data_IF_705876585154
#
_entry.id   IF_705876585154
#
_cell.length_a   1.000
_cell.length_b   1.000
_cell.length_c   1.000
_cell.angle_alpha   90.00
_cell.angle_beta   90.00
_cell.angle_gamma   90.00
#
_symmetry.space_group_name_H-M   'P 1'
#
loop_
_entity.id
_entity.type
_entity.pdbx_description
1 polymer ?
#
# COMPACT_ATOMS: atom_id res chain seq x y z
N UNK A 1 54.26 46.64 8.11
CA UNK A 1 55.96 46.17 8.87
C UNK A 1 55.71 45.32 10.31
N UNK A 2 55.39 44.16 10.07
CA UNK A 2 55.27 43.30 11.31
C UNK A 2 57.07 43.31 12.01
N UNK A 3 56.92 43.75 13.11
CA UNK A 3 58.23 43.71 13.86
C UNK A 3 58.18 42.16 14.36
N UNK A 4 58.88 41.44 13.92
CA UNK A 4 59.11 40.33 14.12
C UNK A 4 60.04 40.23 15.72
N UNK A 5 59.39 40.71 16.76
CA UNK A 5 60.35 40.27 17.77
C UNK A 5 61.52 39.25 18.22
N UNK A 6 62.48 38.99 17.76
CA UNK A 6 63.32 38.00 18.03
C UNK A 6 63.99 38.20 19.51
N UNK A 7 62.75 37.27 20.51
CA UNK A 7 63.15 36.69 21.81
C UNK A 7 64.13 35.72 21.69
N UNK A 8 65.28 35.98 21.22
CA UNK A 8 66.37 34.66 21.41
C UNK A 8 66.48 34.75 23.02
N UNK A 9 65.78 34.05 23.25
CA UNK A 9 66.24 33.41 24.65
C UNK A 9 66.99 32.36 24.67
N UNK A 10 68.00 32.39 25.12
CA UNK A 10 68.96 31.12 25.29
C UNK A 10 68.40 29.73 26.08
N UNK A 11 67.44 29.25 26.03
CA UNK A 11 66.65 28.26 25.92
C UNK A 11 67.78 27.17 26.91
N UNK A 12 68.45 26.82 26.55
CA UNK A 12 69.53 26.14 26.89
C UNK A 12 71.15 26.41 28.62
N UNK A 13 70.30 27.61 28.97
CA UNK A 13 70.76 28.16 30.08
C UNK A 13 70.65 28.33 31.01
N UNK A 14 70.85 27.64 32.54
CA UNK A 14 70.02 27.57 33.75
C UNK A 14 70.16 29.09 34.12
N UNK A 15 68.92 29.63 34.56
CA UNK A 15 68.99 30.47 34.98
C UNK A 15 69.23 31.10 36.33
N UNK A 16 70.01 29.90 37.47
CA UNK A 16 70.17 30.15 38.90
C UNK A 16 71.94 30.37 38.41
N UNK A 17 72.25 29.54 37.36
CA UNK A 17 73.73 29.36 37.93
C UNK A 17 75.00 30.21 36.04
N UNK A 18 73.78 30.14 35.64
CA UNK A 18 73.81 31.43 34.25
C UNK A 18 74.88 29.33 33.51
N UNK A 19 75.16 28.34 33.62
CA UNK A 19 75.34 27.22 33.11
C UNK A 19 74.65 26.13 31.80
N UNK A 20 74.85 26.00 31.61
CA UNK A 20 74.16 25.13 30.63
C UNK A 20 73.26 23.63 30.75
N UNK A 21 72.35 23.85 30.62
CA UNK A 21 71.19 22.39 31.13
C UNK A 21 71.93 21.36 30.12
N UNK A 22 72.45 20.20 30.82
CA UNK A 22 73.23 19.32 29.86
C UNK A 22 72.09 17.98 30.33
N UNK A 23 71.25 18.15 31.78
CA UNK A 23 71.13 17.03 32.47
C UNK A 23 69.29 17.44 32.87
N UNK A 24 68.89 16.15 32.43
CA UNK A 24 67.43 15.55 33.01
C UNK A 24 67.25 15.25 34.15
N UNK A 25 66.50 16.03 35.42
CA UNK A 25 65.60 15.22 36.86
C UNK A 25 64.88 14.74 36.27
N UNK A 26 64.84 13.49 36.60
CA UNK A 26 63.44 12.58 36.18
C UNK A 26 62.60 12.93 37.49
N UNK A 27 62.83 13.14 38.77
CA UNK A 27 62.34 12.78 40.46
C UNK A 27 61.30 14.63 39.81
N UNK A 28 61.92 15.65 39.20
CA UNK A 28 61.55 16.85 39.47
C UNK A 28 61.02 17.42 38.05
N UNK A 29 60.96 16.55 36.88
CA UNK A 29 60.71 16.08 35.75
C UNK A 29 61.09 17.48 34.69
N UNK A 30 62.75 18.28 35.27
CA UNK A 30 62.84 19.29 34.44
C UNK A 30 64.48 19.07 34.12
N UNK A 31 65.03 19.93 33.52
CA UNK A 31 66.36 20.31 32.85
C UNK A 31 66.88 20.95 33.92
N UNK A 32 68.36 20.71 34.15
CA UNK A 32 69.22 21.02 35.19
C UNK A 32 70.45 21.44 34.61
N UNK A 33 71.31 21.87 35.25
CA UNK A 33 72.97 22.74 34.96
C UNK A 33 73.18 21.03 35.91
N UNK A 34 74.69 20.81 36.14
CA UNK A 34 75.45 20.46 36.58
C UNK A 34 75.74 20.91 38.20
N UNK A 35 75.45 22.16 38.41
CA UNK A 35 75.39 22.87 39.90
C UNK A 35 74.21 22.60 40.36
N UNK A 36 72.69 22.61 39.80
CA UNK A 36 72.23 22.47 40.09
C UNK A 36 72.03 21.09 40.56
N UNK A 37 72.59 20.17 40.09
CA UNK A 37 72.38 18.77 40.26
C UNK A 37 73.53 18.93 42.28
N UNK A 38 74.49 19.29 41.75
CA UNK A 38 75.57 18.93 43.05
C UNK A 38 74.94 19.82 44.06
N UNK A 39 73.59 20.98 44.34
CA UNK A 39 73.18 21.62 44.76
C UNK A 39 71.95 21.08 45.23
N UNK A 40 71.15 20.07 44.86
CA UNK A 40 70.14 19.71 45.13
C UNK A 40 69.97 18.94 46.39
N UNK A 41 68.74 19.17 46.69
CA UNK A 41 68.34 19.01 47.97
C UNK A 41 67.68 17.29 48.24
N UNK A 42 67.21 16.74 47.50
CA UNK A 42 67.30 15.38 47.00
C UNK A 42 68.64 14.43 47.23
N UNK A 43 68.39 13.72 47.90
CA UNK A 43 69.56 13.12 47.83
C UNK A 43 69.45 11.66 46.98
N UNK A 44 70.38 11.97 45.70
CA UNK A 44 70.37 10.84 44.82
C UNK A 44 69.55 10.67 43.97
N UNK A 45 69.35 12.02 43.45
CA UNK A 45 68.07 12.22 42.01
C UNK A 45 68.36 11.22 41.18
N UNK A 46 67.39 10.98 40.61
CA UNK A 46 67.38 9.83 39.24
C UNK A 46 68.01 11.32 38.14
N UNK A 47 69.00 10.94 37.41
CA UNK A 47 69.30 11.99 36.51
C UNK A 47 69.91 11.24 35.09
N UNK A 48 69.03 11.75 33.68
CA UNK A 48 69.66 11.25 32.50
C UNK A 48 70.96 12.44 32.06
N UNK A 49 71.69 11.95 30.80
CA UNK A 49 72.13 13.26 30.27
C UNK A 49 70.92 13.51 29.40
N UNK A 50 71.04 14.84 28.88
CA UNK A 50 69.90 15.93 28.04
C UNK A 50 69.79 14.56 26.53
N UNK A 51 70.96 14.14 26.46
CA UNK A 51 70.64 13.69 24.98
C UNK A 51 69.91 11.96 25.48
N UNK A 52 70.76 11.18 26.27
CA UNK A 52 69.86 10.25 26.62
C UNK A 52 68.22 10.40 26.59
N UNK A 53 67.85 11.35 27.93
CA UNK A 53 66.64 11.87 28.10
C UNK A 53 66.01 11.93 26.34
N UNK A 54 66.66 13.01 25.53
CA UNK A 54 66.10 13.33 24.49
C UNK A 54 65.53 12.45 23.30
N UNK A 55 66.29 11.45 23.02
CA UNK A 55 66.40 10.00 22.70
C UNK A 55 64.99 9.33 22.87
N UNK A 56 64.65 9.16 24.21
CA UNK A 56 63.94 8.69 24.59
C UNK A 56 62.10 9.26 24.24
N UNK A 57 62.13 11.03 24.56
CA UNK A 57 61.70 11.59 24.21
C UNK A 57 60.24 11.23 22.58
N UNK A 58 61.64 11.56 22.03
CA UNK A 58 62.05 11.20 20.37
C UNK A 58 61.16 9.54 20.12
N UNK A 59 61.53 8.59 20.70
CA UNK A 59 60.94 7.53 20.37
C UNK A 59 59.57 7.64 20.87
N UNK A 60 59.46 8.00 22.17
CA UNK A 60 57.95 7.93 22.70
C UNK A 60 56.86 8.64 21.87
N UNK A 61 57.52 10.17 21.39
CA UNK A 61 56.84 10.94 20.38
C UNK A 61 56.68 10.18 19.26
N UNK A 62 57.40 9.45 18.49
CA UNK A 62 57.27 8.86 17.27
C UNK A 62 56.10 7.41 17.66
N UNK A 63 55.98 6.84 18.71
CA UNK A 63 55.18 5.86 19.18
C UNK A 63 53.76 6.75 19.35
N UNK A 64 53.48 7.54 19.55
CA UNK A 64 52.31 8.41 20.27
C UNK A 64 51.65 9.13 18.75
N UNK A 65 52.48 9.52 18.04
CA UNK A 65 52.30 9.46 16.23
C UNK A 65 52.46 8.55 15.95
N UNK A 66 52.74 7.41 16.21
CA UNK A 66 52.10 6.35 14.70
C UNK A 66 50.66 5.71 15.53
N UNK A 67 50.24 5.96 16.64
CA UNK A 67 48.85 5.56 17.09
C UNK A 67 47.84 6.76 17.09
N UNK A 68 48.01 7.99 16.81
CA UNK A 68 47.23 8.60 15.83
C UNK A 68 46.97 8.85 14.84
N UNK A 69 48.01 8.38 14.41
CA UNK A 69 47.80 8.11 12.83
C UNK A 69 47.15 6.94 12.48
N UNK A 70 47.57 6.29 13.65
CA UNK A 70 46.15 4.26 13.25
C UNK A 70 45.36 5.06 13.37
N UNK A 71 44.63 5.72 14.26
CA UNK A 71 43.61 5.94 15.02
C UNK A 71 43.35 6.78 13.88
N UNK A 72 43.31 8.21 13.43
CA UNK A 72 43.28 8.80 11.93
C UNK A 72 42.53 7.88 11.19
N UNK A 73 43.44 6.80 10.69
CA UNK A 73 43.19 6.24 9.60
C UNK A 73 41.61 4.98 9.63
N UNK A 74 41.53 4.85 11.00
CA UNK A 74 40.50 3.90 11.41
C UNK A 74 39.52 4.74 11.40
N UNK A 75 39.80 6.06 11.95
CA UNK A 75 38.23 6.88 11.85
C UNK A 75 37.55 7.21 10.37
N UNK A 76 38.72 6.87 9.58
CA UNK A 76 38.17 8.06 8.08
C UNK A 76 37.86 6.80 7.24
N UNK A 77 38.10 5.58 7.87
CA UNK A 77 37.39 4.16 7.60
C UNK A 77 35.94 4.30 7.59
N UNK A 78 36.00 4.16 8.98
CA UNK A 78 34.88 4.31 9.90
C UNK A 78 33.84 4.96 9.15
N UNK A 79 34.14 6.54 9.26
CA UNK A 79 33.51 7.52 8.67
C UNK A 79 32.96 7.05 7.21
N UNK A 80 33.80 6.51 6.15
CA UNK A 80 33.67 5.81 4.76
C UNK A 80 32.59 5.06 4.86
N UNK A 81 32.97 3.77 5.99
CA UNK A 81 31.61 3.21 5.98
C UNK A 81 29.95 3.81 5.89
N UNK A 82 30.25 4.32 7.11
CA UNK A 82 29.19 5.13 7.59
C UNK A 82 28.22 5.99 6.29
N UNK A 83 29.28 6.48 5.71
CA UNK A 83 28.64 7.36 4.27
C UNK A 83 27.76 5.86 3.17
N UNK A 84 29.07 4.88 3.24
CA UNK A 84 28.39 3.87 2.54
C UNK A 84 26.80 3.44 3.01
N UNK A 85 27.08 3.17 3.73
CA UNK A 85 25.50 2.52 4.63
C UNK A 85 24.46 3.81 4.90
N UNK A 86 24.73 4.83 4.71
CA UNK A 86 23.62 6.20 4.18
C UNK A 86 23.10 5.92 3.30
N UNK A 87 23.71 5.63 1.92
CA UNK A 87 23.41 5.66 1.07
C UNK A 87 22.69 4.79 0.36
N UNK A 88 22.92 2.99 0.91
CA UNK A 88 22.43 2.12 1.30
C UNK A 88 20.70 2.32 1.41
N UNK A 89 20.83 2.94 2.32
CA UNK A 89 19.67 3.34 3.86
C UNK A 89 18.79 4.08 2.51
N UNK A 90 19.56 4.94 1.81
CA UNK A 90 18.93 6.26 0.88
C UNK A 90 18.01 5.67 -0.40
N UNK A 91 18.92 4.23 -0.96
CA UNK A 91 17.88 3.67 -1.62
C UNK A 91 16.95 2.48 -1.37
N UNK A 92 17.35 2.20 -0.01
CA UNK A 92 16.58 1.03 0.24
C UNK A 92 15.03 1.82 0.38
N UNK A 93 15.01 2.94 0.94
CA UNK A 93 14.09 4.14 0.81
C UNK A 93 13.54 4.29 -0.18
N UNK A 94 14.07 4.40 -1.35
CA UNK A 94 13.84 4.95 -2.28
C UNK A 94 12.44 3.61 -3.53
N UNK A 95 13.43 2.79 -2.69
CA UNK A 95 12.44 1.58 -3.78
C UNK A 95 11.72 1.27 -2.60
N UNK A 96 11.32 1.56 -1.42
CA UNK A 96 9.72 1.27 -0.80
C UNK A 96 9.65 1.90 -1.11
N UNK A 97 9.19 3.75 -0.99
CA UNK A 97 8.76 4.19 -1.81
C UNK A 97 8.21 4.11 -2.88
N UNK A 98 8.84 3.59 -3.76
CA UNK A 98 8.77 3.42 -5.63
C UNK A 98 7.49 2.29 -5.58
N UNK A 99 7.68 1.00 -4.61
CA UNK A 99 6.92 0.46 -4.25
C UNK A 99 5.46 0.63 -3.82
N UNK A 100 5.43 1.33 -3.00
CA UNK A 100 4.24 2.01 -2.53
C UNK A 100 3.53 2.91 -3.13
N UNK A 101 3.80 3.86 -4.11
CA UNK A 101 3.47 4.13 -5.17
C UNK A 101 2.73 2.96 -6.44
N UNK A 102 3.33 1.65 -6.92
CA UNK A 102 2.68 1.04 -7.80
C UNK A 102 1.81 0.54 -7.24
N UNK A 103 2.23 0.08 -5.87
CA UNK A 103 0.92 -0.50 -5.05
C UNK A 103 -0.60 0.67 -5.24
N UNK A 104 -0.29 1.48 -4.83
CA UNK A 104 -1.69 2.49 -4.44
C UNK A 104 -2.00 2.34 -6.00
N UNK A 105 -1.23 2.57 -6.86
CA UNK A 105 -2.09 3.22 -8.27
C UNK A 105 -2.18 1.69 -8.79
N UNK A 106 -2.22 0.73 -8.94
CA UNK A 106 -2.77 -0.95 -8.93
C UNK A 106 -4.22 -1.02 -8.11
N UNK A 107 -4.30 -0.51 -6.64
CA UNK A 107 -5.55 0.02 -5.90
C UNK A 107 -6.47 1.04 -6.61
N UNK A 108 -5.99 1.94 -7.40
CA UNK A 108 -6.98 2.76 -7.68
C UNK A 108 -7.54 2.05 -8.34
N UNK A 109 -6.81 1.57 -9.87
CA UNK A 109 -6.64 1.16 -10.89
C UNK A 109 -8.19 -0.19 -10.40
N UNK A 110 -8.28 -1.36 -9.33
CA UNK A 110 -9.21 -1.68 -9.43
C UNK A 110 -10.54 -1.33 -8.78
N UNK A 111 -10.21 -0.17 -7.93
CA UNK A 111 -11.48 0.48 -7.47
C UNK A 111 -12.22 1.33 -8.79
N UNK A 112 -11.59 1.57 -9.85
CA UNK A 112 -11.72 2.06 -11.17
C UNK A 112 -12.38 1.15 -11.90
N UNK A 113 -11.89 0.12 -11.82
CA UNK A 113 -12.43 -1.38 -12.85
C UNK A 113 -13.57 -1.54 -12.14
N UNK A 114 -14.15 -1.40 -10.58
CA UNK A 114 -15.53 -1.99 -9.79
C UNK A 114 -16.17 -1.22 -10.10
N UNK A 115 -15.67 0.06 -10.32
CA UNK A 115 -16.72 1.18 -10.27
C UNK A 115 -17.37 1.13 -11.81
N UNK A 116 -16.86 0.84 -12.82
CA UNK A 116 -16.78 0.93 -14.38
C UNK A 116 -17.94 -0.25 -14.39
N UNK A 117 -17.58 -1.59 -13.85
CA UNK A 117 -18.63 -2.72 -13.50
C UNK A 117 -19.71 -2.50 -12.92
N UNK A 118 -19.96 -1.69 -11.82
CA UNK A 118 -21.01 -1.53 -10.98
C UNK A 118 -22.03 -0.40 -11.76
N UNK A 119 -21.54 0.55 -12.42
CA UNK A 119 -22.15 1.40 -13.36
C UNK A 119 -22.76 0.70 -14.88
N UNK A 120 -21.89 -0.34 -15.41
CA UNK A 120 -22.14 -1.26 -16.74
C UNK A 120 -23.67 -1.71 -15.88
N UNK A 121 -23.48 -2.48 -14.84
CA UNK A 121 -24.74 -3.47 -14.28
C UNK A 121 -25.88 -2.48 -14.36
N UNK A 122 -25.90 -1.25 -13.05
CA UNK A 122 -26.83 -0.42 -13.00
C UNK A 122 -27.35 0.19 -14.50
N UNK A 123 -26.85 0.76 -16.14
CA UNK A 123 -27.21 0.78 -17.24
C UNK A 123 -27.91 -0.46 -17.54
N UNK A 124 -27.39 -1.57 -17.71
CA UNK A 124 -28.30 -3.02 -18.07
C UNK A 124 -30.00 -2.65 -17.18
N UNK A 125 -29.89 -2.54 -15.76
CA UNK A 125 -30.75 -3.21 -15.05
C UNK A 125 -31.69 -1.70 -15.52
N UNK A 126 -31.43 -0.57 -16.00
CA UNK A 126 -32.45 0.17 -16.36
C UNK A 126 -32.80 0.54 -17.51
N UNK A 127 -32.40 -0.48 -18.39
CA UNK A 127 -32.52 -0.76 -20.06
C UNK A 127 -33.83 -1.82 -19.57
N UNK A 128 -33.87 -2.85 -18.59
CA UNK A 128 -34.71 -3.16 -18.64
C UNK A 128 -35.97 -3.33 -17.90
N UNK A 129 -35.62 -2.41 -16.97
CA UNK A 129 -36.76 -1.33 -16.37
C UNK A 129 -37.62 -0.52 -17.49
N UNK A 130 -36.78 0.20 -18.31
CA UNK A 130 -37.56 1.03 -19.21
C UNK A 130 -38.10 0.25 -20.48
N UNK A 131 -37.74 -1.32 -20.48
CA UNK A 131 -38.10 -1.76 -21.70
C UNK A 131 -39.50 -2.43 -20.17
N UNK A 132 -39.95 -2.82 -19.54
CA UNK A 132 -41.09 -3.38 -19.07
C UNK A 132 -42.18 -1.66 -19.11
N UNK A 133 -41.37 -0.56 -18.63
CA UNK A 133 -42.13 0.52 -18.59
C UNK A 133 -42.85 0.53 -19.92
N UNK A 134 -42.17 0.37 -20.92
CA UNK A 134 -42.71 0.86 -21.97
C UNK A 134 -43.81 -0.25 -22.52
N UNK A 135 -43.56 -1.43 -22.40
CA UNK A 135 -44.61 -2.41 -22.27
C UNK A 135 -45.64 -2.42 -21.65
N UNK A 136 -45.76 -1.93 -20.73
CA UNK A 136 -46.70 -1.18 -19.52
C UNK A 136 -47.63 -0.24 -20.32
N UNK A 137 -46.67 0.71 -20.79
CA UNK A 137 -47.68 1.83 -21.28
C UNK A 137 -48.03 1.59 -22.45
N UNK A 138 -47.45 0.86 -23.46
CA UNK A 138 -48.36 0.22 -24.82
C UNK A 138 -49.55 -0.73 -24.45
N UNK A 139 -49.49 -1.36 -23.18
CA UNK A 139 -50.47 -1.82 -22.81
C UNK A 139 -51.93 -1.26 -22.32
N UNK A 140 -51.63 -0.19 -21.77
CA UNK A 140 -52.17 0.93 -21.30
C UNK A 140 -52.87 1.34 -22.05
N UNK A 141 -52.82 1.90 -23.10
CA UNK A 141 -52.67 2.66 -24.30
C UNK A 141 -53.66 1.76 -25.00
N UNK A 142 -53.57 0.76 -25.18
CA UNK A 142 -54.57 -0.18 -25.99
C UNK A 142 -55.74 -0.73 -24.99
N UNK A 143 -55.91 -0.33 -23.20
CA UNK A 143 -56.93 -0.52 -22.99
C UNK A 143 -57.22 0.83 -23.03
N UNK A 144 -56.71 2.04 -23.11
CA UNK A 144 -57.60 3.08 -23.09
C UNK A 144 -58.39 3.23 -24.32
N UNK A 145 -58.05 2.81 -25.62
CA UNK A 145 -58.74 3.12 -26.70
C UNK A 145 -59.72 2.00 -26.90
N UNK A 146 -59.83 1.09 -26.09
CA UNK A 146 -61.22 -0.27 -26.19
C UNK A 146 -61.91 1.02 -24.94
N UNK A 147 -61.45 1.66 -24.05
CA UNK A 147 -62.24 2.55 -23.14
C UNK A 147 -63.06 3.69 -23.81
N UNK A 148 -62.27 4.24 -24.95
CA UNK A 148 -63.07 5.18 -25.50
C UNK A 148 -64.00 4.78 -26.65
N UNK A 149 -63.35 3.72 -27.37
CA UNK A 149 -64.80 2.63 -28.04
C UNK A 149 -65.76 2.72 -27.69
N UNK A 150 -65.95 1.96 -26.50
CA UNK A 150 -67.04 1.70 -25.48
C UNK A 150 -67.39 2.93 -24.78
N UNK A 151 -67.34 3.97 -24.55
CA UNK A 151 -68.17 5.71 -24.21
C UNK A 151 -68.71 5.95 -25.64
N UNK A 152 -67.98 5.50 -26.93
CA UNK A 152 -69.15 5.92 -28.47
C UNK A 152 -70.32 4.97 -28.27
N UNK A 153 -69.91 3.49 -27.65
CA UNK A 153 -71.03 2.56 -28.01
C UNK A 153 -72.34 2.76 -27.00
N UNK A 154 -71.61 3.32 -25.83
CA UNK A 154 -72.66 3.97 -24.32
C UNK A 154 -73.43 5.04 -25.24
N UNK A 155 -72.66 6.30 -25.86
CA UNK A 155 -73.41 7.30 -25.66
C UNK A 155 -74.22 7.20 -27.07
N UNK A 156 -73.96 6.27 -28.06
CA UNK A 156 -74.67 5.86 -29.15
C UNK A 156 -76.03 5.43 -28.63
N UNK A 157 -75.95 4.38 -28.03
CA UNK A 157 -77.23 3.65 -26.88
C UNK A 157 -78.08 4.62 -26.55
N UNK A 158 -77.37 5.50 -25.77
CA UNK A 158 -78.36 6.57 -24.54
C UNK A 158 -78.85 7.65 -25.38
N UNK A 159 -78.26 7.82 -26.95
CA UNK A 159 -79.13 8.48 -27.55
C UNK A 159 -80.10 7.88 -27.85
N UNK A 160 -79.92 6.24 -28.72
CA UNK A 160 -81.36 5.54 -29.56
C UNK A 160 -82.09 5.41 -28.27
N UNK A 161 -82.09 5.57 -26.84
CA UNK A 161 -83.25 4.84 -25.86
C UNK A 161 -83.82 6.34 -25.55
N UNK A 162 -83.34 8.11 -25.86
CA UNK A 162 -83.39 9.06 -25.30
C UNK A 162 -84.67 8.99 -26.86
N UNK A 163 -84.30 8.81 -27.73
CA UNK A 163 -85.16 8.88 -29.12
C UNK A 163 -86.83 8.52 -28.97
N UNK A 164 -87.70 9.35 -29.05
CA UNK A 164 -89.20 8.93 -29.70
C UNK A 164 -89.37 7.52 -30.18
N UNK A 165 -88.29 7.76 -31.48
CA UNK A 165 -88.91 6.91 -32.69
C UNK A 165 -88.52 5.14 -32.19
N UNK A 166 -89.28 4.45 -31.81
CA UNK A 166 -88.90 3.01 -31.63
C UNK A 166 -88.78 2.07 -32.84
N UNK A 167 -89.00 2.31 -33.84
CA UNK A 167 -88.79 1.69 -35.26
C UNK A 167 -86.82 1.76 -35.49
N UNK A 168 -86.39 3.20 -35.18
CA UNK A 168 -84.67 3.11 -34.76
C UNK A 168 -84.45 2.60 -33.68
N UNK A 169 -85.05 2.57 -32.34
CA UNK A 169 -84.17 1.81 -31.48
C UNK A 169 -84.19 0.12 -31.64
N UNK A 170 -85.58 -0.19 -32.07
CA UNK A 170 -85.92 -1.53 -32.47
C UNK A 170 -84.47 -2.00 -33.59
N UNK A 171 -84.46 -1.41 -34.65
CA UNK A 171 -83.11 -1.84 -35.90
C UNK A 171 -82.32 -1.09 -34.89
N UNK A 172 -81.28 -0.03 -34.19
CA UNK A 172 -80.53 0.39 -33.95
C UNK A 172 -79.45 -0.86 -32.82
N UNK A 173 -81.01 -1.20 -31.97
CA UNK A 173 -80.53 -2.51 -30.66
C UNK A 173 -80.18 -3.57 -31.60
N UNK A 174 -81.27 -4.02 -33.08
CA UNK A 174 -80.97 -5.17 -33.33
C UNK A 174 -79.22 -5.50 -33.84
N UNK A 175 -79.01 -4.48 -34.43
CA UNK A 175 -77.58 -4.50 -34.58
C UNK A 175 -76.39 -4.49 -33.76
N UNK A 176 -76.39 -3.29 -32.54
CA UNK A 176 -75.64 -3.91 -31.63
C UNK A 176 -75.94 -5.06 -30.77
N UNK A 177 -76.98 -6.03 -30.76
CA UNK A 177 -76.99 -7.39 -29.92
C UNK A 177 -76.28 -8.05 -31.64
N UNK A 178 -76.30 -7.90 -32.32
CA UNK A 178 -75.54 -8.78 -33.30
C UNK A 178 -74.19 -8.33 -33.87
N UNK A 179 -73.56 -7.58 -33.57
CA UNK A 179 -72.12 -7.39 -33.46
C UNK A 179 -71.36 -7.60 -31.72
N UNK A 180 -72.57 -7.70 -30.92
CA UNK A 180 -71.57 -7.52 -29.32
C UNK A 180 -71.86 -9.75 -29.39
N UNK A 181 -72.59 -10.82 -29.97
CA UNK A 181 -72.81 -11.86 -30.45
C UNK A 181 -71.65 -11.93 -31.45
N UNK A 182 -71.38 -11.69 -32.21
CA UNK A 182 -70.31 -11.41 -32.83
C UNK A 182 -69.08 -11.21 -31.77
N UNK A 183 -68.53 -10.14 -31.50
CA UNK A 183 -67.74 -10.01 -30.41
C UNK A 183 -67.70 -11.72 -29.68
N UNK A 184 -68.32 -11.80 -29.10
CA UNK A 184 -68.23 -13.11 -28.13
C UNK A 184 -67.85 -14.47 -28.83
N UNK A 185 -68.46 -14.41 -29.93
CA UNK A 185 -68.05 -15.86 -30.90
C UNK A 185 -66.42 -15.97 -31.07
N UNK A 186 -66.11 -14.38 -31.29
CA UNK A 186 -64.57 -14.43 -31.51
C UNK A 186 -63.76 -14.64 -30.12
N UNK A 187 -64.11 -14.22 -29.67
CA UNK A 187 -63.40 -14.29 -27.90
C UNK A 187 -63.64 -15.90 -27.72
N UNK A 188 -64.80 -16.63 -27.99
CA UNK A 188 -64.45 -18.26 -27.40
C UNK A 188 -63.45 -18.77 -28.44
N UNK A 189 -63.48 -18.26 -29.52
CA UNK A 189 -62.48 -18.78 -30.57
C UNK A 189 -60.77 -19.15 -30.15
N UNK A 190 -60.47 -17.42 -29.76
CA UNK A 190 -59.88 -17.09 -29.30
C UNK A 190 -59.08 -17.82 -28.24
N UNK A 191 -59.93 -17.83 -27.15
CA UNK A 191 -59.72 -19.21 -25.75
C UNK A 191 -59.39 -20.29 -26.01
N UNK A 192 -60.08 -21.17 -27.14
CA UNK A 192 -59.96 -22.27 -27.22
C UNK A 192 -58.49 -22.64 -28.00
N UNK A 193 -57.84 -21.53 -28.69
CA UNK A 193 -56.48 -21.32 -29.57
C UNK A 193 -55.93 -21.19 -28.20
N UNK A 194 -55.74 -20.78 -27.11
CA UNK A 194 -54.91 -20.29 -26.33
C UNK A 194 -54.41 -21.47 -25.51
N UNK A 195 -55.92 -22.35 -24.93
CA UNK A 195 -56.02 -23.94 -24.47
C UNK A 195 -55.10 -24.56 -24.90
N UNK A 196 -55.12 -24.81 -26.88
CA UNK A 196 -54.11 -26.07 -27.35
C UNK A 196 -52.58 -25.20 -27.27
N UNK A 197 -52.72 -24.21 -27.04
CA UNK A 197 -51.00 -23.85 -27.30
C UNK A 197 -50.24 -24.41 -26.24
N UNK A 198 -51.06 -24.19 -24.35
CA UNK A 198 -50.65 -24.70 -23.41
C UNK A 198 -50.21 -25.55 -23.40
N UNK A 199 -51.16 -26.80 -23.76
CA UNK A 199 -50.94 -28.05 -24.01
C UNK A 199 -49.61 -28.52 -24.64
N UNK A 200 -48.93 -28.36 -25.72
CA UNK A 200 -47.75 -28.88 -26.54
C UNK A 200 -46.69 -27.72 -26.24
N UNK A 201 -46.72 -26.68 -25.40
CA UNK A 201 -45.20 -25.95 -24.61
C UNK A 201 -45.07 -26.84 -23.33
N UNK A 202 -46.30 -27.24 -22.76
CA UNK A 202 -46.02 -28.67 -21.46
C UNK A 202 -45.05 -29.71 -21.69
N UNK A 203 -45.42 -30.26 -23.20
CA UNK A 203 -44.58 -31.40 -23.30
C UNK A 203 -43.21 -31.04 -24.08
N UNK A 204 -42.94 -29.90 -24.87
CA UNK A 204 -41.56 -29.75 -25.17
C UNK A 204 -40.49 -28.93 -23.74
N UNK A 205 -41.22 -28.25 -22.97
CA UNK A 205 -40.48 -28.03 -21.73
C UNK A 205 -40.08 -29.48 -20.77
N UNK A 206 -40.61 -30.33 -20.80
CA UNK A 206 -40.47 -31.53 -20.22
C UNK A 206 -39.70 -32.59 -20.82
N UNK A 207 -39.56 -32.67 -22.48
CA UNK A 207 -38.18 -33.00 -23.45
C UNK A 207 -36.99 -32.26 -23.01
N UNK A 208 -37.15 -30.65 -22.93
CA UNK A 208 -35.83 -29.61 -22.80
C UNK A 208 -35.51 -30.05 -21.06
N UNK A 209 -36.01 -30.57 -20.36
CA UNK A 209 -35.46 -30.70 -19.31
C UNK A 209 -34.85 -31.39 -18.95
N UNK A 210 -34.98 -32.80 -19.88
CA UNK A 210 -34.09 -33.78 -19.41
C UNK A 210 -32.89 -34.03 -20.00
N UNK A 211 -32.74 -32.36 -21.03
CA UNK A 211 -31.10 -32.30 -22.12
C UNK A 211 -30.34 -31.85 -21.05
N UNK A 212 -30.71 -30.80 -20.92
CA UNK A 212 -30.40 -29.65 -19.75
C UNK A 212 -29.36 -30.09 -18.42
N UNK A 213 -30.39 -30.98 -17.92
CA UNK A 213 -29.20 -31.71 -16.53
C UNK A 213 -27.99 -32.62 -16.96
N UNK A 214 -27.72 -32.89 -18.35
CA UNK A 214 -26.46 -33.46 -18.84
C UNK A 214 -25.35 -32.50 -18.62
N UNK A 215 -25.98 -31.26 -19.64
CA UNK A 215 -24.77 -30.33 -19.55
C UNK A 215 -24.51 -29.33 -18.93
N UNK A 216 -25.31 -29.38 -17.50
CA UNK A 216 -24.99 -28.92 -16.12
C UNK A 216 -24.05 -29.81 -15.40
N UNK A 217 -24.08 -31.08 -15.12
CA UNK A 217 -23.03 -31.69 -14.63
C UNK A 217 -21.85 -31.94 -15.89
N UNK A 218 -21.74 -31.72 -16.95
CA UNK A 218 -20.10 -31.55 -17.33
C UNK A 218 -19.46 -30.34 -17.03
N UNK A 219 -20.03 -29.02 -17.47
CA UNK A 219 -19.88 -27.78 -16.87
C UNK A 219 -19.38 -27.76 -15.32
N UNK A 220 -20.52 -28.31 -14.48
CA UNK A 220 -19.37 -28.26 -12.90
C UNK A 220 -18.47 -29.04 -13.25
N UNK A 221 -18.35 -30.00 -13.39
CA UNK A 221 -16.94 -31.31 -13.85
C UNK A 221 -16.11 -30.49 -14.45
N UNK A 222 -16.31 -29.68 -15.66
CA UNK A 222 -15.13 -28.69 -15.89
C UNK A 222 -14.75 -27.39 -14.88
N UNK A 223 -15.37 -26.65 -14.31
CA UNK A 223 -15.15 -26.27 -13.43
C UNK A 223 -14.37 -26.59 -11.85
N UNK A 224 -14.95 -27.73 -11.77
CA UNK A 224 -13.99 -28.35 -10.26
C UNK A 224 -13.28 -28.74 -10.97
N UNK A 225 -12.54 -29.26 -11.92
CA UNK A 225 -11.05 -29.58 -12.33
C UNK A 225 -10.36 -28.39 -12.36
N UNK A 226 -11.06 -27.22 -12.91
CA UNK A 226 -9.93 -25.67 -12.96
C UNK A 226 -10.00 -25.36 -11.23
N UNK A 227 -10.57 -25.36 -10.67
CA UNK A 227 -10.14 -25.23 -9.28
C UNK A 227 -9.36 -26.08 -8.50
N UNK A 228 -9.32 -27.33 -8.89
CA UNK A 228 -8.32 -28.25 -8.65
C UNK A 228 -7.06 -28.47 -8.72
N UNK A 229 -6.60 -27.82 -10.58
CA UNK A 229 -5.75 -27.70 -10.70
C UNK A 229 -5.18 -25.87 -10.33
N UNK A 230 -5.69 -24.80 -10.43
CA UNK A 230 -5.30 -23.71 -9.51
C UNK A 230 -4.99 -24.28 -8.05
N UNK A 231 -5.84 -24.57 -7.24
CA UNK A 231 -5.19 -24.95 -6.07
C UNK A 231 -4.11 -25.56 -6.15
N UNK A 232 -3.91 -27.02 -6.96
CA UNK A 232 -2.32 -27.20 -6.90
C UNK A 232 -1.21 -26.37 -7.67
N UNK A 233 -1.90 -25.33 -8.38
CA UNK A 233 -0.46 -24.21 -8.93
C UNK A 233 -0.35 -22.90 -8.22
N UNK A 234 -1.75 -22.56 -6.65
CA UNK A 234 -0.78 -21.55 -5.79
C UNK A 234 -0.38 -22.68 -4.25
N UNK A 235 -0.39 -24.08 -4.73
CA UNK A 235 0.26 -24.48 -3.41
C UNK A 235 2.14 -24.61 -3.61
N UNK A 236 2.03 -24.67 -5.00
CA UNK A 236 3.82 -24.46 -5.85
C UNK A 236 4.25 -23.32 -5.60
N UNK A 237 3.55 -22.20 -5.51
CA UNK A 237 3.93 -21.00 -5.49
C UNK A 237 4.21 -20.87 -4.16
N UNK A 238 3.14 -21.11 -3.01
CA UNK A 238 3.33 -21.02 -1.90
C UNK A 238 4.49 -21.38 -1.24
N UNK A 239 4.90 -22.55 -1.37
CA UNK A 239 5.93 -23.21 -0.68
C UNK A 239 7.47 -22.72 -1.49
N UNK A 240 7.30 -22.18 -2.27
CA UNK A 240 8.59 -21.72 -3.17
C UNK A 240 8.47 -20.42 -2.39
N UNK A 241 8.20 -19.35 -2.03
CA UNK A 241 7.80 -18.58 -1.06
C UNK A 241 8.42 -18.97 0.07
N UNK A 242 7.95 -19.48 0.84
CA UNK A 242 7.84 -19.93 2.52
C UNK A 242 9.15 -20.58 2.61
N UNK A 243 9.96 -21.14 1.68
CA UNK A 243 11.33 -21.86 1.48
C UNK A 243 12.60 -20.06 1.28
N UNK A 244 12.45 -19.25 0.92
CA UNK A 244 12.96 -17.90 0.21
C UNK A 244 13.05 -17.07 1.61
N UNK A 245 11.77 -17.54 2.44
CA UNK A 245 11.68 -16.55 3.42
C UNK A 245 12.01 -17.59 4.98
N UNK A 246 12.44 -18.87 4.95
CA UNK A 246 13.05 -19.27 5.69
C UNK A 246 14.67 -18.98 5.78
N UNK A 247 15.38 -18.81 4.64
CA UNK A 247 16.31 -18.50 4.44
C UNK A 247 16.69 -17.07 5.25
N UNK A 248 15.93 -16.53 4.43
CA UNK A 248 16.00 -14.82 5.32
C UNK A 248 15.66 -14.54 6.77
N UNK A 249 15.12 -15.55 7.44
CA UNK A 249 15.04 -15.52 8.97
C UNK A 249 15.72 -16.29 9.56
N UNK A 250 16.94 -17.16 9.21
CA UNK A 250 18.21 -17.69 9.50
C UNK A 250 19.20 -15.96 10.48
N UNK A 251 19.17 -15.31 9.87
CA UNK A 251 19.79 -13.99 10.16
C UNK A 251 19.33 -13.11 10.83
N UNK A 252 19.54 -12.79 12.39
CA UNK A 252 19.41 -11.99 13.05
C UNK A 252 17.60 -11.74 13.28
N UNK A 253 17.11 -12.31 14.74
CA UNK A 253 16.47 -12.17 15.86
C UNK A 253 17.86 -11.25 16.76
N UNK A 254 18.04 -10.43 16.54
CA UNK A 254 18.13 -9.09 17.84
C UNK A 254 16.79 -8.66 17.73
N UNK A 255 15.90 -9.08 18.98
CA UNK A 255 14.45 -8.23 19.20
C UNK A 255 15.03 -6.76 19.57
N UNK A 256 14.71 -5.57 18.28
CA UNK A 256 15.13 -4.33 18.80
C UNK A 256 13.91 -4.09 19.37
N UNK A 257 13.78 -3.89 20.65
CA UNK A 257 12.75 -3.37 22.01
C UNK A 257 12.88 -1.71 21.49
N UNK A 258 11.79 -0.76 21.01
CA UNK A 258 11.80 0.29 21.56
C UNK A 258 11.46 1.11 22.57
N UNK A 259 11.15 0.34 23.72
CA UNK A 259 10.71 1.39 25.02
C UNK A 259 12.42 0.95 25.48
N UNK A 260 13.80 0.18 25.18
CA UNK A 260 14.25 0.42 25.87
C UNK A 260 15.11 1.82 25.53
N UNK A 261 14.86 2.22 24.22
CA UNK A 261 15.64 3.68 24.01
C UNK A 261 15.13 5.05 24.45
N UNK A 262 13.83 4.76 25.20
CA UNK A 262 12.94 5.91 25.58
C UNK A 262 14.14 6.47 26.72
N UNK A 263 14.05 5.51 27.66
CA UNK A 263 14.32 5.81 28.95
C UNK A 263 15.81 6.27 29.15
N UNK A 264 16.65 5.51 28.02
CA UNK A 264 18.33 6.44 28.44
C UNK A 264 18.64 7.48 27.58
N UNK A 265 17.68 8.31 27.30
CA UNK A 265 17.39 9.39 26.89
C UNK A 265 17.07 10.36 27.89
N UNK A 266 15.92 9.90 28.67
CA UNK A 266 15.55 11.00 29.62
C UNK A 266 17.06 10.84 30.62
N UNK A 267 17.49 10.00 31.35
CA UNK A 267 18.57 9.28 32.31
C UNK A 267 19.98 10.38 31.68
N UNK A 268 19.92 10.61 30.80
CA UNK A 268 21.14 11.65 30.00
C UNK A 268 20.50 13.36 29.86
N UNK A 269 19.17 13.57 30.01
CA UNK A 269 18.89 14.58 30.22
C UNK A 269 19.34 15.21 31.33
N UNK A 270 19.21 14.86 32.51
CA UNK A 270 18.76 15.14 34.18
C UNK A 270 20.42 14.94 34.88
N UNK A 271 21.33 14.00 33.81
CA UNK A 271 22.80 14.44 34.96
C UNK A 271 23.21 15.89 34.15
N UNK A 272 23.07 16.39 32.91
CA UNK A 272 23.26 17.39 32.54
C UNK A 272 23.00 19.35 32.92
N UNK A 273 21.68 18.51 33.88
CA UNK A 273 21.61 19.81 34.76
C UNK A 273 21.64 20.10 36.38
N UNK A 274 22.93 18.76 36.81
CA UNK A 274 23.61 19.19 38.14
C UNK A 274 25.03 19.28 38.02
N UNK A 275 25.10 19.60 37.16
CA UNK A 275 26.71 19.94 37.05
C UNK A 275 26.49 21.18 36.28
#
# INVERSE_FOLDING_TARGET
MKQKMKIETNFNICRKHNKELSLYCIDENKLICSECYSTCKINNPEILSLNDFSNDIYENIKIILNKIKNEENQNKETIQKSLENQNKLKEKIKNICKKIENDSDLMIQKIQDSKINYLNLFKKIEILINTKIENILKDTEKKQKKISNMKIEINTIQKMKKDKNHIKLIQGGKEIIKSERKKKKKERKKGKEKKSRKGNKGEQEKKSRKGRKGELDEKERKCEKKEKEKERKGETETETEKEKEKERKGEEKEEFDPEMNYNNQIKLKNENKTA
#
